data_IF_072575850601
#
_entry.id   IF_072575850601
#
_cell.length_a   1.000
_cell.length_b   1.000
_cell.length_c   1.000
_cell.angle_alpha   90.00
_cell.angle_beta   90.00
_cell.angle_gamma   90.00
#
_symmetry.space_group_name_H-M   'P 1'
#
loop_
_entity.id
_entity.type
_entity.pdbx_description
1 polymer ?
#
# COMPACT_ATOMS: atom_id res chain seq x y z
N UNK A 1 26.55 6.78 1.37
CA UNK A 1 27.98 7.58 1.81
C UNK A 1 28.97 6.94 3.04
N UNK A 2 28.93 7.03 3.66
CA UNK A 2 30.17 6.02 4.57
C UNK A 2 30.65 4.65 4.43
N UNK A 3 29.83 4.24 4.12
CA UNK A 3 30.38 2.73 3.48
C UNK A 3 30.74 2.83 2.29
N UNK A 4 30.38 3.73 1.21
CA UNK A 4 31.21 3.73 0.40
C UNK A 4 32.61 4.24 0.36
N UNK A 5 32.53 4.98 0.62
CA UNK A 5 33.78 5.95 1.15
C UNK A 5 35.02 5.04 1.52
N UNK A 6 34.37 4.19 2.39
CA UNK A 6 35.56 2.80 3.07
C UNK A 6 36.01 1.62 2.28
N UNK A 7 34.80 1.69 1.03
CA UNK A 7 35.26 0.93 0.21
C UNK A 7 35.41 1.14 -1.41
N UNK A 8 35.33 2.41 -1.98
CA UNK A 8 36.05 2.85 -3.17
C UNK A 8 36.38 4.45 -2.80
N UNK A 9 37.31 4.77 -1.91
CA UNK A 9 37.96 6.09 -1.92
C UNK A 9 37.83 7.24 -2.78
N UNK A 10 36.25 7.23 -2.32
CA UNK A 10 35.76 8.40 -2.31
C UNK A 10 35.34 9.10 -4.03
N UNK A 11 35.43 7.88 -5.22
CA UNK A 11 35.77 7.73 -6.30
C UNK A 11 34.24 8.50 -6.50
N UNK A 12 33.53 9.20 -6.16
CA UNK A 12 31.55 9.73 -6.46
C UNK A 12 31.49 9.30 -7.52
N UNK A 13 31.81 9.31 -9.17
CA UNK A 13 31.11 9.07 -10.29
C UNK A 13 31.14 7.66 -10.57
N UNK A 14 31.66 6.52 -9.19
CA UNK A 14 30.98 5.39 -9.02
C UNK A 14 29.64 5.09 -8.08
N UNK A 15 29.34 6.26 -7.50
CA UNK A 15 28.09 6.31 -6.98
C UNK A 15 27.20 5.30 -7.56
N UNK A 16 26.63 5.66 -8.35
CA UNK A 16 25.48 5.12 -8.32
C UNK A 16 25.34 3.63 -9.19
N UNK A 17 26.82 3.01 -9.83
CA UNK A 17 26.73 2.07 -9.72
C UNK A 17 26.66 1.04 -8.39
N UNK A 18 27.00 1.58 -7.49
CA UNK A 18 26.92 0.52 -6.34
C UNK A 18 26.18 0.53 -5.43
N UNK A 19 25.11 1.62 -5.15
CA UNK A 19 24.33 2.49 -4.36
C UNK A 19 22.81 2.39 -5.18
N UNK A 20 22.03 1.77 -4.97
CA UNK A 20 20.45 2.21 -4.88
C UNK A 20 19.77 2.65 -3.78
N UNK A 21 19.06 3.43 -4.06
CA UNK A 21 17.78 3.85 -2.54
C UNK A 21 16.54 4.23 -3.30
N UNK A 22 16.11 3.22 -2.76
CA UNK A 22 14.16 3.21 -3.17
C UNK A 22 13.75 3.96 -1.98
N UNK A 23 13.06 5.47 -2.42
CA UNK A 23 12.00 5.79 -1.79
C UNK A 23 10.87 5.28 -1.78
N UNK A 24 10.20 4.72 -0.70
CA UNK A 24 9.28 3.87 -0.67
C UNK A 24 7.75 4.80 0.05
N UNK A 25 6.77 5.41 -1.13
CA UNK A 25 6.21 6.73 -1.40
C UNK A 25 7.07 8.03 -0.33
N UNK A 26 6.52 8.86 0.17
CA UNK A 26 7.25 10.14 -0.09
C UNK A 26 7.92 10.79 1.12
N UNK A 27 7.56 10.23 2.40
CA UNK A 27 8.28 10.13 3.58
C UNK A 27 9.92 9.95 3.35
N UNK A 28 9.99 9.47 2.65
CA UNK A 28 12.10 9.81 2.85
C UNK A 28 12.49 10.68 1.59
N UNK A 29 11.50 11.41 0.97
CA UNK A 29 12.17 12.43 -0.45
C UNK A 29 13.51 13.33 0.00
N UNK A 30 13.29 13.76 1.58
CA UNK A 30 14.00 14.56 1.54
C UNK A 30 15.49 14.08 1.60
N UNK A 31 16.06 12.60 1.63
CA UNK A 31 17.40 12.11 1.14
C UNK A 31 17.60 12.63 -0.31
N UNK A 32 16.81 13.22 -1.30
CA UNK A 32 17.19 13.77 -2.50
C UNK A 32 18.42 15.37 -2.32
N UNK A 33 17.43 15.50 -1.78
CA UNK A 33 18.15 17.21 -0.92
C UNK A 33 19.15 17.34 0.08
N UNK A 34 19.54 15.39 0.64
CA UNK A 34 20.29 15.69 1.69
C UNK A 34 21.83 15.02 1.25
N UNK A 35 21.48 14.31 0.35
CA UNK A 35 22.48 13.55 -0.56
C UNK A 35 23.17 14.82 -1.53
N UNK A 36 22.08 15.76 -1.54
CA UNK A 36 23.16 17.03 -2.78
C UNK A 36 23.59 17.55 -1.41
N UNK A 37 22.93 17.87 -0.37
CA UNK A 37 24.14 18.46 0.54
C UNK A 37 25.10 18.26 1.24
N UNK A 38 25.05 16.92 1.19
CA UNK A 38 26.44 16.03 1.53
C UNK A 38 27.16 16.43 0.61
N UNK A 39 27.09 15.83 -0.91
CA UNK A 39 28.08 15.81 -1.69
C UNK A 39 28.40 17.48 -2.37
N UNK A 40 27.62 18.44 -2.14
CA UNK A 40 27.61 19.93 -1.93
C UNK A 40 28.93 20.20 -1.58
N UNK A 41 28.01 20.18 -0.19
CA UNK A 41 28.69 21.18 0.82
C UNK A 41 29.63 20.25 2.02
N UNK A 42 30.03 18.68 1.95
CA UNK A 42 30.89 18.33 3.09
C UNK A 42 31.62 17.53 1.96
N UNK A 43 31.34 17.45 0.70
CA UNK A 43 32.58 16.29 -0.42
C UNK A 43 33.33 17.73 -1.08
N UNK A 44 32.26 18.57 -1.36
CA UNK A 44 32.89 20.08 -2.03
C UNK A 44 32.52 19.72 -3.94
N UNK A 45 31.59 18.44 -4.09
CA UNK A 45 31.20 18.32 -5.65
C UNK A 45 30.92 19.65 -6.59
N UNK A 46 30.85 19.85 -7.36
CA UNK A 46 30.13 20.57 -8.33
C UNK A 46 28.50 20.11 -8.57
N UNK A 47 27.65 21.13 -8.77
CA UNK A 47 25.91 21.55 -8.57
C UNK A 47 25.85 19.99 -9.85
N UNK A 48 26.25 20.22 -10.67
CA UNK A 48 25.55 19.35 -11.80
C UNK A 48 26.18 17.80 -11.85
N UNK A 49 27.27 17.56 -11.09
CA UNK A 49 28.29 16.50 -10.95
C UNK A 49 27.63 15.75 -9.64
N UNK A 50 27.13 16.19 -8.19
CA UNK A 50 26.00 15.61 -7.49
C UNK A 50 24.39 15.36 -7.98
N UNK A 51 24.47 16.12 -8.67
CA UNK A 51 23.03 16.36 -9.22
C UNK A 51 22.90 14.98 -10.00
N UNK A 52 24.01 14.63 -11.19
CA UNK A 52 23.99 13.46 -12.28
C UNK A 52 24.07 12.14 -10.91
N UNK A 53 25.12 12.21 -9.99
CA UNK A 53 24.98 11.25 -8.61
C UNK A 53 24.10 10.92 -8.25
N UNK A 54 23.23 12.02 -7.67
CA UNK A 54 21.63 12.20 -6.91
C UNK A 54 21.14 11.31 -7.78
N UNK A 55 20.52 11.73 -8.90
CA UNK A 55 19.50 11.21 -9.67
C UNK A 55 19.39 9.92 -10.43
N UNK A 56 20.48 9.82 -10.80
CA UNK A 56 21.29 7.85 -10.80
C UNK A 56 20.96 6.93 -9.70
N UNK A 57 21.38 7.51 -8.56
CA UNK A 57 21.13 6.57 -7.15
C UNK A 57 19.35 6.30 -6.93
N UNK A 58 18.67 7.47 -6.77
CA UNK A 58 17.29 7.16 -6.51
C UNK A 58 15.96 7.05 -7.38
N UNK A 59 15.28 6.05 -6.93
CA UNK A 59 14.21 5.05 -7.64
C UNK A 59 12.89 5.55 -7.07
N UNK A 60 11.97 6.18 -7.35
CA UNK A 60 10.45 6.32 -6.18
C UNK A 60 9.60 5.17 -6.37
N UNK A 61 9.03 5.20 -5.54
CA UNK A 61 7.57 3.88 -5.55
C UNK A 61 6.38 4.62 -5.04
N UNK A 62 5.37 4.67 -5.92
CA UNK A 62 4.34 5.70 -5.26
C UNK A 62 3.09 4.50 -5.14
N UNK A 63 2.67 5.18 -4.20
CA UNK A 63 1.80 3.79 -3.22
C UNK A 63 0.11 4.51 -3.25
N UNK A 64 0.05 5.73 -4.14
CA UNK A 64 -1.58 6.51 -3.71
C UNK A 64 -1.99 7.61 -4.87
N UNK A 65 -2.93 7.16 -5.46
CA UNK A 65 -3.29 7.94 -6.54
C UNK A 65 -4.21 8.83 -6.38
N UNK A 66 -5.00 9.08 -4.74
CA UNK A 66 -4.93 10.36 -3.98
C UNK A 66 -4.67 11.47 -3.53
N UNK A 67 -4.86 12.64 -4.52
CA UNK A 67 -3.98 13.72 -4.43
C UNK A 67 -3.38 14.09 -3.28
N UNK A 68 -4.86 14.23 -2.26
CA UNK A 68 -4.64 14.54 -0.70
C UNK A 68 -3.41 13.60 0.21
N UNK A 69 -2.96 12.44 -0.53
CA UNK A 69 -2.30 11.83 0.11
C UNK A 69 -1.19 12.24 -0.48
N UNK A 70 -0.80 12.59 -1.36
CA UNK A 70 0.98 13.32 -1.66
C UNK A 70 1.18 13.94 -0.30
N UNK A 71 2.29 14.03 0.01
CA UNK A 71 2.39 14.73 1.13
C UNK A 71 3.08 15.98 0.41
N UNK A 72 2.63 17.18 1.34
CA UNK A 72 3.00 19.02 1.11
C UNK A 72 3.48 19.11 2.52
N UNK A 73 4.47 20.16 2.66
CA UNK A 73 5.36 20.46 3.54
C UNK A 73 4.96 22.31 3.14
N UNK A 74 4.93 23.20 4.27
CA UNK A 74 5.06 24.29 3.70
C UNK A 74 6.09 25.26 3.91
N UNK A 75 6.68 25.70 2.82
CA UNK A 75 8.06 26.51 2.48
C UNK A 75 8.31 27.15 4.17
N UNK A 76 7.72 27.50 4.51
CA UNK A 76 8.35 28.50 5.94
C UNK A 76 8.75 27.18 7.28
N UNK A 77 7.90 26.26 7.17
CA UNK A 77 8.30 24.87 8.17
C UNK A 77 9.38 24.85 7.96
N UNK A 78 9.67 24.35 6.62
CA UNK A 78 10.97 23.28 5.96
C UNK A 78 12.15 24.62 6.21
N UNK A 79 11.60 26.00 5.79
CA UNK A 79 12.79 26.96 5.79
C UNK A 79 13.60 27.37 7.39
N UNK A 80 12.65 26.93 8.02
CA UNK A 80 12.96 27.66 10.04
C UNK A 80 13.51 25.56 10.40
N UNK A 81 12.92 25.17 9.59
CA UNK A 81 13.42 23.35 10.33
C UNK A 81 14.98 23.08 9.58
N UNK A 82 14.72 23.36 8.20
CA UNK A 82 15.68 22.00 7.43
C UNK A 82 16.41 23.75 6.51
N UNK A 83 17.27 24.81 6.74
CA UNK A 83 17.12 25.74 5.95
C UNK A 83 18.36 25.50 4.48
N UNK A 84 19.23 24.75 5.12
CA UNK A 84 19.90 24.65 3.61
C UNK A 84 19.64 23.59 2.59
N UNK A 85 18.58 22.59 3.12
CA UNK A 85 17.56 21.58 2.44
C UNK A 85 16.69 22.58 1.46
N UNK A 86 16.03 23.52 2.28
CA UNK A 86 15.25 24.70 1.63
C UNK A 86 15.64 25.16 0.08
N UNK A 87 16.86 25.78 0.58
CA UNK A 87 18.17 26.19 -0.34
C UNK A 87 18.08 25.42 -1.87
N UNK A 88 18.51 24.25 -1.67
CA UNK A 88 18.66 23.13 -2.46
C UNK A 88 16.90 22.70 -3.05
N UNK A 89 16.01 22.62 -2.36
CA UNK A 89 14.46 22.58 -2.95
C UNK A 89 14.79 23.44 -4.14
N UNK A 90 14.84 24.42 -3.83
CA UNK A 90 14.46 25.83 -4.70
C UNK A 90 15.79 25.75 -5.91
N UNK A 91 17.01 25.76 -5.52
CA UNK A 91 17.98 25.60 -6.78
C UNK A 91 17.70 24.38 -7.80
N UNK A 92 17.02 23.33 -6.96
CA UNK A 92 16.77 22.02 -7.90
C UNK A 92 15.44 22.55 -8.85
N UNK A 93 14.44 23.33 -7.85
CA UNK A 93 13.30 23.37 -8.92
C UNK A 93 13.31 24.78 -9.35
N UNK A 94 14.28 25.67 -9.65
CA UNK A 94 14.71 26.71 -10.73
C UNK A 94 15.32 25.69 -12.16
N UNK A 95 16.30 24.94 -11.68
CA UNK A 95 17.17 24.32 -12.56
C UNK A 95 15.92 23.37 -13.97
N UNK A 96 15.47 22.43 -13.17
CA UNK A 96 14.23 21.66 -13.48
C UNK A 96 13.48 22.32 -14.35
N UNK A 97 12.65 23.81 -13.92
CA UNK A 97 12.02 25.01 -14.56
C UNK A 97 12.39 25.57 -15.84
N UNK A 98 13.77 25.65 -16.11
CA UNK A 98 14.47 26.07 -16.77
C UNK A 98 14.75 25.05 -18.11
N UNK A 99 15.19 24.35 -17.57
CA UNK A 99 14.98 22.76 -18.11
C UNK A 99 13.67 22.52 -18.83
N UNK A 100 12.62 22.63 -18.54
CA UNK A 100 11.19 22.27 -19.17
C UNK A 100 11.14 23.89 -20.13
N UNK A 101 11.14 24.80 -19.84
CA UNK A 101 10.66 25.91 -20.01
C UNK A 101 11.87 25.73 -21.74
N UNK A 102 13.07 25.69 -21.71
CA UNK A 102 13.85 25.40 -23.01
C UNK A 102 12.91 24.24 -23.91
N UNK A 103 12.30 23.12 -23.19
CA UNK A 103 11.96 21.68 -23.93
C UNK A 103 10.63 22.16 -24.49
N UNK A 104 9.67 22.73 -23.58
CA UNK A 104 8.44 23.17 -23.45
C UNK A 104 8.39 24.63 -24.02
N UNK A 105 8.76 25.59 -25.11
CA UNK A 105 8.92 27.11 -24.84
C UNK A 105 7.23 27.43 -25.40
N UNK A 106 7.24 28.84 -24.57
CA UNK A 106 5.65 29.30 -24.40
C UNK A 106 4.87 28.47 -23.40
N UNK A 107 5.09 27.35 -23.09
CA UNK A 107 3.80 26.55 -22.48
C UNK A 107 4.14 26.87 -20.58
N UNK A 108 3.54 28.31 -20.45
CA UNK A 108 3.54 28.60 -19.01
C UNK A 108 3.08 27.99 -17.60
N UNK A 109 1.57 27.33 -18.28
CA UNK A 109 0.74 26.70 -17.54
C UNK A 109 1.95 25.23 -17.02
N UNK A 110 2.12 24.89 -17.89
CA UNK A 110 2.90 23.59 -17.64
C UNK A 110 4.07 23.61 -16.60
N UNK A 111 4.85 25.02 -16.65
CA UNK A 111 5.86 25.24 -15.48
C UNK A 111 5.02 25.71 -14.34
N UNK A 112 3.88 26.03 -14.16
CA UNK A 112 3.16 25.70 -12.95
C UNK A 112 2.82 24.73 -12.03
N UNK A 113 2.23 23.95 -13.22
CA UNK A 113 1.81 22.47 -12.97
C UNK A 113 3.43 21.45 -12.37
N UNK A 114 4.25 21.65 -13.26
CA UNK A 114 5.20 20.91 -12.48
C UNK A 114 6.16 20.75 -11.99
N UNK A 115 6.08 22.32 -11.07
CA UNK A 115 6.91 22.78 -10.12
C UNK A 115 6.98 21.98 -9.04
N UNK A 116 8.27 22.04 -8.22
CA UNK A 116 8.12 21.34 -6.75
C UNK A 116 7.62 22.30 -5.90
N UNK A 117 7.53 23.34 -5.89
CA UNK A 117 6.87 24.84 -5.42
C UNK A 117 5.89 24.81 -5.77
N UNK A 118 4.27 24.96 -4.83
CA UNK A 118 3.14 25.21 -5.51
C UNK A 118 2.99 26.55 -4.41
N UNK A 119 2.51 27.43 -5.62
CA UNK A 119 1.69 29.19 -5.24
C UNK A 119 0.98 28.81 -4.39
N UNK A 120 1.01 29.42 -3.56
CA UNK A 120 -0.06 29.86 -2.85
C UNK A 120 0.45 30.22 -1.30
N UNK A 121 -0.53 30.77 -0.24
CA UNK A 121 -0.47 31.39 1.13
C UNK A 121 -0.70 30.56 2.44
N UNK A 122 0.33 30.09 2.36
CA UNK A 122 1.89 29.84 2.44
C UNK A 122 2.16 29.16 0.93
N UNK A 123 3.32 29.08 0.80
CA UNK A 123 3.34 28.05 -0.58
C UNK A 123 4.21 26.85 0.20
N UNK A 124 3.98 25.75 -1.27
CA UNK A 124 3.83 24.73 -0.27
C UNK A 124 4.76 23.86 -0.97
N UNK A 125 5.80 23.00 -0.50
CA UNK A 125 6.83 21.93 -1.41
C UNK A 125 6.27 20.78 -1.66
N UNK A 126 6.07 19.81 -2.84
CA UNK A 126 5.13 19.05 -3.15
C UNK A 126 6.30 17.68 -3.20
N UNK A 127 6.11 17.14 -2.57
CA UNK A 127 7.23 15.90 -2.23
C UNK A 127 7.65 14.53 -3.34
N UNK A 128 5.84 14.96 -3.65
CA UNK A 128 6.03 13.78 -4.76
C UNK A 128 6.79 13.93 -6.12
N UNK A 129 6.94 15.67 -6.08
CA UNK A 129 7.26 16.20 -7.25
C UNK A 129 8.88 16.40 -7.41
N UNK A 130 9.23 16.67 -6.01
CA UNK A 130 10.32 16.30 -5.53
C UNK A 130 11.15 14.66 -5.93
N UNK A 131 10.54 13.94 -5.58
CA UNK A 131 10.66 12.46 -5.82
C UNK A 131 10.54 12.14 -6.84
N UNK A 132 10.00 12.37 -8.01
CA UNK A 132 9.89 12.04 -9.56
C UNK A 132 11.15 12.70 -9.88
N UNK A 133 11.75 14.37 -9.85
CA UNK A 133 12.74 14.76 -10.42
C UNK A 133 13.70 14.60 -10.17
N UNK A 134 13.69 14.09 -8.77
CA UNK A 134 15.22 13.73 -8.20
C UNK A 134 15.90 12.23 -8.46
N UNK A 135 14.51 11.31 -9.00
CA UNK A 135 14.64 10.15 -9.20
C UNK A 135 14.73 9.62 -10.90
N UNK A 136 15.46 8.59 -11.04
CA UNK A 136 15.73 7.92 -12.51
C UNK A 136 14.60 6.84 -13.03
N UNK A 137 14.21 6.30 -12.16
CA UNK A 137 12.32 5.47 -12.72
C UNK A 137 11.71 5.81 -11.05
N UNK A 138 10.29 5.94 -11.47
CA UNK A 138 9.20 5.95 -10.83
C UNK A 138 8.50 4.94 -11.13
N UNK A 139 7.79 4.07 -10.24
CA UNK A 139 6.97 3.32 -10.40
C UNK A 139 6.03 3.11 -9.92
N UNK A 140 4.66 2.27 -9.65
CA UNK A 140 3.53 2.01 -9.33
C UNK A 140 3.03 0.77 -8.87
N UNK A 141 2.35 0.65 -7.97
CA UNK A 141 2.16 -0.95 -7.33
C UNK A 141 1.32 -2.27 -7.95
N UNK A 142 0.52 -1.68 -9.12
CA UNK A 142 -0.20 -2.40 -9.62
C UNK A 142 -0.52 -2.09 -11.08
N UNK A 143 -0.88 -2.72 -12.20
CA UNK A 143 -0.66 -2.22 -13.48
C UNK A 143 -1.68 -1.32 -13.70
N UNK A 144 -2.94 -0.99 -13.22
CA UNK A 144 -4.02 -0.40 -13.15
C UNK A 144 -3.64 0.98 -12.42
N UNK A 145 -2.75 0.64 -12.12
CA UNK A 145 -2.18 2.39 -10.53
C UNK A 145 -1.57 2.34 -11.04
N UNK A 146 -0.37 1.56 -12.07
CA UNK A 146 0.74 2.41 -12.84
C UNK A 146 0.08 3.08 -14.06
N UNK A 147 -1.39 2.61 -14.91
CA UNK A 147 -1.82 3.47 -16.08
C UNK A 147 -2.46 4.56 -14.93
N UNK A 148 -2.98 4.42 -14.64
CA UNK A 148 -3.67 5.81 -13.94
C UNK A 148 -2.71 6.69 -13.40
N UNK A 149 -1.22 6.62 -12.96
CA UNK A 149 -0.09 7.26 -13.06
C UNK A 149 0.21 8.24 -14.23
N UNK A 150 0.07 7.36 -15.05
CA UNK A 150 0.47 7.63 -16.66
C UNK A 150 -0.53 8.01 -17.27
N UNK A 151 -1.33 8.08 -17.30
CA UNK A 151 -2.91 8.35 -17.97
C UNK A 151 -3.46 9.28 -17.25
N UNK A 152 -4.21 10.42 -18.33
CA UNK A 152 -5.57 10.70 -17.96
C UNK A 152 -6.75 10.44 -17.57
N UNK A 153 -6.71 10.68 -16.19
CA UNK A 153 -8.40 9.67 -16.37
C UNK A 153 -9.65 10.81 -16.20
N UNK A 154 -10.60 10.33 -17.11
CA UNK A 154 -11.55 11.00 -17.34
C UNK A 154 -12.50 11.98 -16.07
N UNK A 155 -11.95 11.96 -14.68
CA UNK A 155 -11.95 13.06 -13.73
C UNK A 155 -10.80 13.99 -13.58
N UNK A 156 -10.19 14.46 -14.51
CA UNK A 156 -8.71 14.90 -14.36
C UNK A 156 -7.55 15.39 -13.22
N UNK A 157 -7.30 14.15 -12.73
CA UNK A 157 -6.73 13.99 -11.83
C UNK A 157 -5.14 13.36 -12.23
N UNK A 158 -4.20 14.16 -12.43
CA UNK A 158 -3.15 14.15 -13.14
C UNK A 158 -1.96 14.44 -12.15
N UNK A 159 -1.39 13.08 -11.34
CA UNK A 159 -0.42 13.09 -10.68
C UNK A 159 1.18 13.11 -11.17
N UNK A 160 1.31 12.54 -12.30
CA UNK A 160 2.53 12.48 -13.51
C UNK A 160 2.34 12.77 -14.87
N UNK A 161 1.13 12.39 -15.12
CA UNK A 161 0.96 12.96 -16.94
C UNK A 161 2.20 13.67 -17.02
N UNK A 162 2.24 15.12 -16.84
CA UNK A 162 3.25 15.97 -17.04
C UNK A 162 4.98 15.65 -17.12
N UNK A 163 4.71 14.82 -15.72
CA UNK A 163 6.19 14.50 -16.00
C UNK A 163 6.46 13.19 -16.99
N UNK A 164 5.71 12.66 -17.51
CA UNK A 164 5.24 11.75 -18.84
C UNK A 164 5.96 12.10 -19.64
N UNK A 165 5.06 13.12 -20.24
CA UNK A 165 5.41 14.27 -21.42
C UNK A 165 6.91 14.61 -21.24
N UNK A 166 7.30 14.78 -19.97
CA UNK A 166 8.57 15.52 -19.80
C UNK A 166 10.12 14.62 -20.08
N UNK A 167 9.60 13.52 -19.07
CA UNK A 167 10.91 12.76 -18.85
C UNK A 167 10.80 11.11 -19.64
N UNK A 168 9.53 11.15 -20.72
CA UNK A 168 9.28 10.02 -21.34
C UNK A 168 8.85 8.70 -20.30
N UNK A 169 8.13 7.93 -21.26
CA UNK A 169 7.30 6.88 -20.52
C UNK A 169 8.35 6.18 -20.15
N UNK A 170 9.45 5.61 -20.16
CA UNK A 170 10.75 4.94 -19.85
C UNK A 170 10.66 5.06 -18.37
N UNK A 171 10.92 6.41 -18.03
CA UNK A 171 10.92 6.81 -16.43
C UNK A 171 9.98 5.78 -15.37
N UNK A 172 8.96 5.80 -16.33
CA UNK A 172 7.50 5.17 -15.48
C UNK A 172 7.43 3.66 -15.64
N UNK A 173 7.06 2.94 -14.53
CA UNK A 173 7.46 1.63 -14.42
C UNK A 173 6.30 1.19 -13.57
N UNK A 174 6.01 -0.11 -14.03
CA UNK A 174 5.46 -0.91 -12.65
C UNK A 174 6.20 -1.70 -11.94
N UNK A 175 5.65 -2.36 -10.62
CA UNK A 175 6.27 -3.15 -9.93
C UNK A 175 5.06 -3.41 -9.20
N UNK A 176 4.49 -4.62 -9.71
CA UNK A 176 3.14 -5.15 -8.91
C UNK A 176 3.66 -6.02 -7.18
N UNK A 177 3.04 -5.13 -6.61
CA UNK A 177 3.14 -5.72 -5.23
C UNK A 177 3.33 -7.34 -4.86
N UNK A 178 3.64 -7.95 -3.99
CA UNK A 178 3.96 -9.35 -3.85
C UNK A 178 3.75 -9.54 -2.20
N UNK A 179 3.67 -10.78 -1.74
CA UNK A 179 3.50 -11.51 -0.64
C UNK A 179 4.75 -12.40 -0.15
N UNK A 180 5.31 -13.04 0.93
CA UNK A 180 6.07 -13.54 0.62
C UNK A 180 5.43 -14.88 1.24
N UNK A 181 5.65 -16.27 0.43
CA UNK A 181 4.90 -17.20 0.67
C UNK A 181 5.46 -18.16 2.03
N UNK A 182 6.76 -17.64 2.48
CA UNK A 182 7.26 -18.23 3.67
C UNK A 182 6.66 -17.56 4.77
N UNK A 183 6.52 -16.51 5.00
CA UNK A 183 5.40 -16.15 6.02
C UNK A 183 4.04 -16.45 5.72
N UNK A 184 2.83 -16.17 4.70
CA UNK A 184 1.46 -15.62 4.35
C UNK A 184 0.85 -17.08 4.48
N UNK A 185 2.12 -18.40 3.84
CA UNK A 185 1.77 -19.85 3.70
C UNK A 185 2.39 -21.18 4.32
N UNK A 186 3.64 -20.90 4.29
CA UNK A 186 4.67 -21.63 5.07
C UNK A 186 4.38 -21.67 6.48
N UNK A 187 4.61 -20.26 6.82
CA UNK A 187 4.67 -20.72 8.33
C UNK A 187 3.40 -20.27 9.05
N UNK A 188 2.05 -19.38 8.37
CA UNK A 188 0.69 -19.46 8.74
C UNK A 188 -0.42 -20.46 8.94
N UNK A 189 0.42 -21.51 7.81
CA UNK A 189 -0.38 -22.64 7.56
C UNK A 189 0.28 -23.69 6.82
N UNK A 190 0.94 -24.50 7.91
CA UNK A 190 1.84 -25.26 7.90
C UNK A 190 1.27 -26.76 7.50
N UNK A 191 -0.12 -26.85 7.62
CA UNK A 191 -0.67 -28.56 7.27
C UNK A 191 -1.29 -27.88 5.73
N UNK A 192 -1.11 -26.82 5.05
CA UNK A 192 -2.06 -26.47 4.16
C UNK A 192 -0.02 -26.68 3.55
N UNK A 193 1.06 -26.01 3.55
CA UNK A 193 2.39 -25.80 3.11
C UNK A 193 2.50 -27.40 2.86
N UNK A 194 2.04 -28.52 4.07
CA UNK A 194 2.66 -29.77 3.66
C UNK A 194 1.90 -30.54 2.99
N UNK A 195 0.39 -30.37 3.12
CA UNK A 195 -0.09 -30.72 1.59
C UNK A 195 0.26 -30.39 0.20
N UNK A 196 0.45 -29.32 0.11
CA UNK A 196 1.05 -28.75 -1.29
C UNK A 196 2.42 -29.16 -1.66
N UNK A 197 3.30 -29.37 -0.59
CA UNK A 197 4.28 -29.92 -0.74
C UNK A 197 4.34 -31.70 -1.26
N UNK A 198 3.66 -32.39 -0.39
CA UNK A 198 3.36 -33.55 -0.79
C UNK A 198 2.65 -33.91 -2.19
N UNK A 199 1.44 -32.70 -3.02
CA UNK A 199 1.12 -33.06 -3.93
C UNK A 199 1.86 -32.70 -4.90
N UNK A 200 3.13 -31.56 -4.83
CA UNK A 200 3.70 -31.14 -5.67
C UNK A 200 5.03 -32.30 -5.74
N UNK A 201 5.23 -32.61 -4.69
CA UNK A 201 6.40 -33.93 -4.76
C UNK A 201 7.38 -32.98 -4.19
N UNK A 202 7.62 -32.00 -4.06
CA UNK A 202 8.35 -30.94 -3.92
C UNK A 202 8.24 -29.35 -2.89
N UNK A 203 9.33 -29.18 -2.02
CA UNK A 203 9.49 -27.76 -1.33
C UNK A 203 9.75 -26.36 -1.90
N UNK A 204 10.26 -26.79 -3.29
CA UNK A 204 10.70 -25.50 -3.73
C UNK A 204 9.96 -24.63 -3.89
N UNK A 205 8.46 -24.61 -4.62
CA UNK A 205 7.54 -24.28 -4.69
C UNK A 205 7.84 -22.65 -3.66
N UNK A 206 8.44 -22.86 -2.35
CA UNK A 206 8.28 -22.01 -1.84
C UNK A 206 9.56 -20.60 -1.62
N UNK A 207 10.38 -20.79 -2.94
CA UNK A 207 11.34 -20.02 -3.93
C UNK A 207 10.92 -19.86 -4.87
N UNK A 208 9.79 -20.44 -5.47
CA UNK A 208 9.59 -20.52 -7.03
C UNK A 208 8.20 -20.76 -7.23
N UNK A 209 7.24 -19.65 -6.89
CA UNK A 209 5.45 -19.96 -6.66
C UNK A 209 4.89 -20.15 -7.89
N UNK A 210 5.35 -19.87 -9.02
CA UNK A 210 4.74 -20.45 -10.31
C UNK A 210 4.48 -22.04 -10.07
N UNK A 211 4.91 -22.98 -9.95
CA UNK A 211 4.71 -24.28 -9.09
C UNK A 211 3.53 -24.58 -8.24
N UNK A 212 3.16 -23.47 -7.72
CA UNK A 212 1.63 -23.77 -7.74
C UNK A 212 0.63 -24.26 -8.42
N UNK A 213 0.84 -23.92 -9.98
CA UNK A 213 0.20 -24.09 -10.51
C UNK A 213 -0.13 -25.52 -11.21
N UNK A 214 0.64 -26.40 -10.83
CA UNK A 214 0.49 -27.47 -10.74
C UNK A 214 -0.21 -28.19 -9.80
N UNK A 215 -1.08 -27.42 -9.11
CA UNK A 215 -2.44 -28.32 -8.07
C UNK A 215 -3.42 -27.99 -8.67
N UNK A 216 -3.56 -28.02 -9.75
CA UNK A 216 -4.88 -27.56 -10.94
C UNK A 216 -5.14 -28.49 -10.96
N UNK A 217 -4.21 -29.89 -11.22
CA UNK A 217 -4.40 -31.30 -11.72
C UNK A 217 -5.61 -32.00 -10.61
N UNK A 218 -5.57 -31.62 -9.22
CA UNK A 218 -6.04 -32.27 -8.56
C UNK A 218 -7.35 -31.42 -8.26
N UNK A 219 -7.91 -30.71 -8.58
CA UNK A 219 -8.56 -29.81 -8.92
C UNK A 219 -10.16 -30.35 -8.50
N UNK A 220 -10.03 -31.59 -9.27
CA UNK A 220 -11.17 -32.34 -9.01
C UNK A 220 -11.05 -33.82 -8.68
N UNK A 221 -10.08 -33.95 -7.83
CA UNK A 221 -9.75 -35.21 -7.08
C UNK A 221 -10.79 -34.85 -6.04
N UNK A 222 -11.74 -35.81 -5.37
CA UNK A 222 -12.23 -35.86 -4.44
C UNK A 222 -11.62 -36.01 -2.82
N UNK A 223 -10.73 -36.74 -2.96
CA UNK A 223 -10.12 -37.07 -1.69
C UNK A 223 -8.80 -35.99 -1.80
N UNK A 224 -8.46 -34.88 -2.54
CA UNK A 224 -7.45 -34.63 -2.39
C UNK A 224 -8.37 -32.79 -1.80
N UNK A 225 -9.58 -32.46 -2.21
CA UNK A 225 -11.03 -32.04 -2.12
C UNK A 225 -11.04 -32.00 -0.85
N UNK A 226 -11.04 -33.12 -0.15
CA UNK A 226 -11.56 -33.58 1.63
C UNK A 226 -10.32 -33.00 2.13
N UNK A 227 -9.36 -33.81 1.99
CA UNK A 227 -8.04 -33.07 2.36
C UNK A 227 -8.13 -31.81 2.75
N UNK A 228 -8.07 -30.64 1.36
CA UNK A 228 -7.97 -29.29 1.71
C UNK A 228 -8.80 -28.64 2.94
N UNK A 229 -10.40 -28.74 2.32
CA UNK A 229 -11.56 -28.70 3.19
C UNK A 229 -11.18 -29.35 4.88
N UNK A 230 -10.22 -30.09 5.21
CA UNK A 230 -10.25 -30.66 6.45
C UNK A 230 -9.37 -29.28 7.22
N UNK A 231 -7.77 -29.67 6.12
CA UNK A 231 -7.06 -28.25 6.49
C UNK A 231 -7.62 -26.87 7.06
N UNK A 232 -8.71 -26.59 6.20
CA UNK A 232 -9.61 -25.49 6.54
C UNK A 232 -10.25 -25.11 7.92
N UNK A 233 -10.96 -26.47 7.49
CA UNK A 233 -11.86 -26.86 9.16
C UNK A 233 -10.78 -26.36 9.99
N UNK A 234 -9.46 -27.27 10.21
CA UNK A 234 -8.20 -26.79 11.06
C UNK A 234 -8.05 -25.35 11.48
N UNK A 235 -8.22 -24.90 10.58
CA UNK A 235 -7.87 -23.39 10.47
C UNK A 235 -8.77 -22.60 10.85
N UNK A 236 -9.84 -22.98 10.63
CA UNK A 236 -11.35 -22.28 11.54
C UNK A 236 -11.36 -22.45 12.59
N UNK A 237 -11.47 -23.50 13.18
CA UNK A 237 -11.29 -24.03 14.72
C UNK A 237 -10.03 -23.19 15.58
N UNK A 238 -9.10 -23.17 14.94
CA UNK A 238 -7.97 -22.16 15.50
C UNK A 238 -8.09 -20.92 15.85
N UNK A 239 -8.64 -20.62 14.94
CA UNK A 239 -9.27 -19.24 15.18
C UNK A 239 -10.28 -18.94 15.46
N UNK A 240 -11.32 -19.56 15.96
CA UNK A 240 -12.62 -19.50 16.74
C UNK A 240 -11.96 -19.71 17.68
N UNK A 241 -11.11 -20.82 18.78
CA UNK A 241 -10.47 -20.64 19.95
C UNK A 241 -9.59 -18.87 19.84
N UNK A 242 -8.94 -18.51 19.26
CA UNK A 242 -8.48 -16.85 19.21
C UNK A 242 -9.44 -16.00 19.38
N UNK A 243 -10.69 -16.96 18.93
CA UNK A 243 -11.45 -15.02 18.77
C UNK A 243 -12.12 -15.33 21.13
N UNK A 244 -12.76 -16.81 20.60
CA UNK A 244 -13.13 -16.86 21.65
C UNK A 244 -11.92 -16.67 23.28
N UNK A 245 -10.82 -16.40 22.90
CA UNK A 245 -9.73 -15.86 23.89
C UNK A 245 -9.62 -14.87 23.90
N UNK A 246 -9.90 -13.62 22.78
CA UNK A 246 -9.90 -12.08 22.85
C UNK A 246 -10.82 -11.33 23.18
N UNK A 247 -12.41 -12.05 22.70
CA UNK A 247 -13.00 -11.42 22.75
C UNK A 247 -14.20 -12.01 23.85
N UNK A 248 -14.25 -13.17 24.50
CA UNK A 248 -15.45 -13.65 25.06
C UNK A 248 -16.33 -14.64 23.99
N UNK A 249 -16.59 -14.12 22.90
CA UNK A 249 -17.36 -14.50 21.67
C UNK A 249 -17.28 -15.72 21.48
N UNK A 250 -17.95 -16.51 21.42
CA UNK A 250 -17.89 -17.91 21.02
C UNK A 250 -18.95 -18.29 19.16
N UNK A 251 -17.88 -18.89 18.48
CA UNK A 251 -18.14 -19.34 17.27
C UNK A 251 -18.08 -20.28 16.48
N UNK A 252 -19.22 -20.79 15.46
CA UNK A 252 -19.11 -22.04 14.95
C UNK A 252 -18.33 -21.90 13.78
N UNK A 253 -17.32 -23.32 14.19
CA UNK A 253 -15.84 -23.51 12.68
C UNK A 253 -16.70 -23.52 11.69
N UNK A 254 -17.67 -24.12 11.92
CA UNK A 254 -19.20 -24.72 10.65
C UNK A 254 -19.60 -23.58 9.84
N UNK A 255 -19.33 -22.52 10.24
CA UNK A 255 -20.61 -21.39 9.84
C UNK A 255 -19.78 -20.98 8.78
N UNK A 256 -19.58 -19.84 7.76
CA UNK A 256 -19.56 -19.37 6.43
C UNK A 256 -18.09 -18.19 7.75
N UNK A 257 -17.07 -18.00 7.23
CA UNK A 257 -16.25 -16.81 7.84
C UNK A 257 -15.79 -16.32 6.73
N UNK A 258 -16.34 -14.75 7.56
CA UNK A 258 -16.51 -13.61 6.21
C UNK A 258 -15.80 -12.36 6.84
N UNK A 259 -14.48 -12.11 6.23
CA UNK A 259 -13.26 -11.48 7.18
C UNK A 259 -13.02 -10.46 6.17
N UNK A 260 -13.12 -9.21 6.79
CA UNK A 260 -12.70 -8.22 6.33
C UNK A 260 -11.62 -7.55 7.36
N UNK A 261 -10.55 -7.75 7.16
CA UNK A 261 -9.20 -7.68 8.12
C UNK A 261 -8.29 -6.29 7.71
N UNK A 262 -8.52 -4.91 7.78
CA UNK A 262 -7.38 -3.75 7.03
C UNK A 262 -7.56 -2.41 8.11
N UNK A 263 -6.86 -1.65 7.94
CA UNK A 263 -7.34 -0.07 8.34
C UNK A 263 -7.95 -0.13 8.12
N UNK A 264 -8.43 1.04 9.16
CA UNK A 264 -10.08 1.46 9.45
C UNK A 264 -10.65 2.80 8.35
N UNK A 265 -10.83 2.83 7.46
CA UNK A 265 -11.00 3.84 6.53
C UNK A 265 -11.97 3.85 5.57
N UNK A 266 -12.67 5.19 5.19
CA UNK A 266 -14.01 5.08 4.40
C UNK A 266 -14.05 4.60 3.48
N UNK A 267 -12.79 4.64 2.49
CA UNK A 267 -12.56 4.40 1.34
C UNK A 267 -12.28 2.57 1.16
N UNK A 268 -12.06 2.16 2.20
CA UNK A 268 -12.22 0.70 2.68
C UNK A 268 -13.41 0.06 2.69
N UNK A 269 -14.31 1.05 2.98
CA UNK A 269 -16.07 0.45 3.25
C UNK A 269 -16.68 -0.48 4.01
N UNK A 270 -15.80 -0.08 5.39
CA UNK A 270 -15.96 -1.15 6.01
C UNK A 270 -17.32 -0.78 6.75
N UNK A 271 -17.98 0.53 6.46
CA UNK A 271 -19.13 0.79 6.60
C UNK A 271 -20.28 0.35 5.71
N UNK A 272 -20.10 0.09 4.22
CA UNK A 272 -20.80 -0.84 3.35
C UNK A 272 -21.02 -2.17 3.70
N UNK A 273 -19.85 -2.35 4.55
CA UNK A 273 -19.81 -4.24 5.13
C UNK A 273 -21.06 -4.24 6.15
N UNK A 274 -20.58 -3.07 7.32
CA UNK A 274 -21.59 -3.56 8.24
C UNK A 274 -23.20 -3.24 8.28
N UNK A 275 -23.77 -1.93 6.88
CA UNK A 275 -24.52 -2.12 6.56
C UNK A 275 -25.51 -3.13 6.14
N UNK A 276 -24.93 -4.12 5.69
CA UNK A 276 -25.01 -5.65 4.80
C UNK A 276 -25.28 -6.91 5.79
N UNK A 277 -24.30 -6.43 7.26
CA UNK A 277 -24.01 -7.16 8.58
C UNK A 277 -26.10 -7.03 9.05
N UNK A 278 -26.16 -5.68 9.07
CA UNK A 278 -27.71 -5.09 9.89
C UNK A 278 -29.17 -5.26 8.37
N UNK A 279 -28.84 -5.27 7.24
CA UNK A 279 -29.53 -5.72 6.36
C UNK A 279 -30.25 -7.59 6.52
N UNK A 280 -28.71 -8.24 7.02
CA UNK A 280 -28.85 -9.88 7.30
C UNK A 280 -29.50 -9.89 8.44
N UNK A 281 -29.04 -9.04 9.44
CA UNK A 281 -30.30 -9.63 10.50
C UNK A 281 -31.37 -9.05 10.69
N UNK A 282 -32.00 -8.01 10.06
CA UNK A 282 -33.25 -7.69 9.73
C UNK A 282 -33.97 -8.35 9.13
N UNK A 283 -32.95 -9.21 7.86
CA UNK A 283 -34.03 -10.24 6.95
C UNK A 283 -34.18 -11.42 7.89
N UNK A 284 -33.17 -11.88 8.70
CA UNK A 284 -33.28 -13.35 9.54
C UNK A 284 -34.39 -13.17 10.54
N UNK A 285 -34.75 -11.77 10.81
CA UNK A 285 -35.69 -11.62 11.61
C UNK A 285 -36.75 -11.59 11.22
N UNK A 286 -36.84 -11.57 9.83
CA UNK A 286 -38.44 -11.84 9.71
C UNK A 286 -38.62 -13.14 9.14
N UNK A 287 -37.72 -14.12 8.87
CA UNK A 287 -38.05 -15.29 8.26
C UNK A 287 -38.84 -16.45 9.57
N UNK A 288 -39.14 -17.47 9.28
CA UNK A 288 -39.95 -18.32 9.81
C UNK A 288 -38.65 -19.43 10.62
N UNK A 289 -39.49 -20.16 11.40
CA UNK A 289 -37.86 -21.17 11.85
C UNK A 289 -37.72 -22.06 10.88
N UNK A 290 -38.50 -22.46 9.98
CA UNK A 290 -38.33 -23.48 8.73
C UNK A 290 -37.29 -22.78 7.74
N UNK A 291 -37.81 -21.41 7.34
CA UNK A 291 -36.72 -20.66 6.68
C UNK A 291 -35.68 -20.51 6.92
N UNK A 292 -35.25 -20.73 8.50
CA UNK A 292 -34.06 -20.07 8.83
C UNK A 292 -32.74 -21.51 8.72
N UNK A 293 -33.46 -23.15 8.30
CA UNK A 293 -32.90 -24.11 7.97
C UNK A 293 -32.13 -24.32 6.63
N UNK A 294 -32.26 -23.03 5.57
CA UNK A 294 -31.95 -23.25 4.54
C UNK A 294 -30.89 -21.85 4.46
N UNK A 295 -30.63 -21.39 5.45
CA UNK A 295 -29.53 -20.02 5.68
C UNK A 295 -28.33 -20.68 6.60
N UNK A 296 -27.33 -20.17 4.87
CA UNK A 296 -25.92 -20.35 6.13
C UNK A 296 -25.59 -19.50 6.70
N UNK A 297 -25.08 -20.17 7.70
CA UNK A 297 -24.82 -19.73 9.25
C UNK A 297 -23.70 -18.53 8.97
N UNK A 298 -23.41 -17.71 9.42
CA UNK A 298 -22.32 -16.76 9.10
C UNK A 298 -21.57 -16.31 10.76
N UNK A 299 -20.39 -16.11 10.11
CA UNK A 299 -19.13 -15.23 11.20
C UNK A 299 -18.80 -14.06 10.96
N UNK A 300 -19.10 -12.88 10.63
CA UNK A 300 -18.82 -11.49 10.13
C UNK A 300 -17.29 -11.05 11.28
N UNK A 301 -16.02 -11.39 10.47
CA UNK A 301 -14.97 -10.67 11.11
C UNK A 301 -14.44 -9.30 10.81
N UNK A 302 -13.95 -8.49 11.83
CA UNK A 302 -13.97 -6.84 11.33
C UNK A 302 -12.49 -7.20 11.79
N UNK A 303 -11.60 -6.66 11.72
CA UNK A 303 -10.33 -6.35 12.19
C UNK A 303 -9.26 -5.04 11.54
N UNK A 304 -9.17 -3.51 12.21
CA UNK A 304 -8.23 -2.93 11.77
C UNK A 304 -8.55 -1.83 12.80
N UNK A 305 -7.18 -1.16 12.45
CA UNK A 305 -6.89 -0.09 13.40
C UNK A 305 -7.15 1.41 12.40
N UNK A 306 -7.68 2.84 12.94
CA UNK A 306 -8.12 4.10 12.66
C UNK A 306 -7.30 4.68 13.21
N UNK A 307 -7.11 5.60 12.64
CA UNK A 307 -6.02 7.06 13.08
C UNK A 307 -6.34 7.58 14.18
N UNK A 308 -5.60 8.22 14.97
CA UNK A 308 -5.66 8.71 16.26
C UNK A 308 -7.12 10.08 15.87
N UNK A 309 -6.47 10.80 15.29
CA UNK A 309 -7.71 11.73 14.86
C UNK A 309 -9.17 11.44 13.59
N UNK A 310 -8.78 10.32 13.56
CA UNK A 310 -9.83 10.22 12.16
C UNK A 310 -11.17 9.66 12.98
N UNK A 311 -12.10 10.95 12.89
CA UNK A 311 -13.77 10.37 14.40
C UNK A 311 -14.18 9.83 13.38
N UNK A 312 -14.62 10.05 11.61
CA UNK A 312 -15.24 9.27 11.12
C UNK A 312 -14.89 7.50 11.37
N UNK A 313 -13.78 7.32 10.99
CA UNK A 313 -13.33 5.57 11.14
C UNK A 313 -12.80 5.36 12.49
N UNK A 314 -13.11 6.08 13.66
CA UNK A 314 -13.63 5.43 15.37
C UNK A 314 -15.33 5.18 15.08
N UNK A 315 -16.23 6.11 14.73
CA UNK A 315 -17.58 5.66 14.43
C UNK A 315 -17.94 4.57 13.93
N UNK A 316 -17.04 4.22 12.74
CA UNK A 316 -17.35 3.16 12.10
C UNK A 316 -16.99 1.74 13.08
N UNK A 317 -15.99 1.55 13.46
CA UNK A 317 -15.30 1.04 14.83
C UNK A 317 -16.12 0.95 15.65
N UNK A 318 -16.94 2.13 16.03
CA UNK A 318 -18.29 1.93 16.97
C UNK A 318 -19.62 1.31 16.96
N UNK A 319 -19.65 1.75 15.35
CA UNK A 319 -21.04 0.80 14.65
C UNK A 319 -20.88 -0.54 14.60
N UNK A 320 -19.42 -1.10 14.70
CA UNK A 320 -19.42 -1.83 14.46
C UNK A 320 -19.35 -3.35 15.52
N UNK A 321 -19.26 -2.43 16.40
CA UNK A 321 -19.23 -3.25 18.25
C UNK A 321 -20.65 -2.95 18.26
N UNK A 322 -21.46 -1.83 18.44
CA UNK A 322 -22.75 -2.00 18.81
C UNK A 322 -23.51 -2.72 18.24
N UNK A 323 -23.56 -3.24 16.73
CA UNK A 323 -24.06 -4.12 15.80
C UNK A 323 -23.88 -5.76 16.41
N UNK A 324 -22.48 -5.50 16.70
CA UNK A 324 -22.02 -6.74 17.53
C UNK A 324 -22.62 -7.22 18.60
N UNK A 325 -22.62 -6.36 19.33
CA UNK A 325 -23.00 -6.69 21.19
C UNK A 325 -25.18 -6.81 20.79
N UNK A 326 -25.63 -6.09 19.88
CA UNK A 326 -26.87 -6.60 19.56
C UNK A 326 -26.92 -7.91 19.13
N UNK A 327 -26.49 -8.17 18.01
CA UNK A 327 -26.52 -9.63 17.01
C UNK A 327 -25.81 -11.16 18.11
N UNK A 328 -24.95 -10.58 18.96
CA UNK A 328 -24.74 -11.45 19.23
C UNK A 328 -25.32 -12.18 20.34
N UNK A 329 -26.08 -11.39 21.27
CA UNK A 329 -26.63 -11.72 22.33
C UNK A 329 -28.57 -11.71 21.87
N UNK A 330 -28.66 -11.47 20.79
CA UNK A 330 -29.99 -12.05 20.52
C UNK A 330 -30.36 -13.59 20.21
N UNK A 331 -30.99 -13.98 21.05
CA UNK A 331 -31.15 -15.48 21.75
C UNK A 331 -32.03 -15.92 19.90
N UNK A 332 -32.66 -15.47 19.29
CA UNK A 332 -33.55 -15.42 18.01
C UNK A 332 -32.83 -15.37 16.93
N UNK A 333 -31.74 -15.11 16.78
CA UNK A 333 -30.60 -15.68 15.91
C UNK A 333 -29.82 -16.49 16.21
N UNK A 334 -29.35 -16.57 17.40
CA UNK A 334 -28.34 -17.89 17.95
C UNK A 334 -26.96 -17.41 16.90
N UNK A 335 -26.47 -19.04 16.52
CA UNK A 335 -25.53 -18.75 15.55
C UNK A 335 -25.84 -18.73 14.01
N UNK A 336 -26.64 -18.56 13.43
CA UNK A 336 -27.12 -17.98 12.03
C UNK A 336 -26.40 -17.09 12.02
N UNK A 337 -25.64 -15.97 12.71
CA UNK A 337 -25.06 -14.61 13.11
C UNK A 337 -24.51 -14.52 13.99
N UNK A 338 -22.91 -14.42 13.57
CA UNK A 338 -22.53 -13.77 14.61
C UNK A 338 -21.25 -12.59 14.03
N UNK A 339 -21.08 -11.52 15.33
CA UNK A 339 -19.91 -10.79 14.60
C UNK A 339 -18.81 -10.17 15.33
N UNK A 340 -17.60 -9.74 15.06
CA UNK A 340 -16.65 -9.79 15.94
C UNK A 340 -15.52 -8.97 15.52
N UNK A 341 -14.85 -8.17 16.15
CA UNK A 341 -13.89 -6.67 15.87
C UNK A 341 -12.71 -7.06 16.56
#
# INVERSE_FOLDING_TARGET
>A
VRRFKKNHQDRWEEFPEQVAIQLNDTHPTLAIAELMRVLVDDEGLEWDQAWDITTRTFAFTNHTVLPEALEKWAVPMIEHLLPRHMQIIFDINLFFLQTVERAFPGERDLLRRVSIIEEGTPQLVRMAFLAAIGSHKVNGVAEIHSSIIRETTENGMMIFADFVKIFGVDKFTNKTNGITPRRWLHQANPELSAMITKALGTAKWLKELSLLGGLSKFAEDTAFQEQWMAVKHNNKVRLAALIKERTGIEVSPNALFDVQVKRIHEYKRQFMNILSVIHRYNTLKKLTKAQRTDVVPRVVIFGGKAAPGYYIAKLVIKLINSVADLVNNDSTIGDLLKVCN
#
